data_IF_282298023111
#
_entry.id   IF_282298023111
#
_cell.length_a   1.000
_cell.length_b   1.000
_cell.length_c   1.000
_cell.angle_alpha   90.00
_cell.angle_beta   90.00
_cell.angle_gamma   90.00
#
_symmetry.space_group_name_H-M   'P 1'
#
loop_
_entity.id
_entity.type
_entity.pdbx_description
1 polymer ?
#
# COMPACT_ATOMS: atom_id res chain seq x y z
N UNK A 1 10.10 7.04 -15.55
CA UNK A 1 10.46 5.48 -15.27
C UNK A 1 9.93 4.58 -14.39
N UNK A 2 9.18 3.48 -14.62
CA UNK A 2 8.16 2.63 -13.99
C UNK A 2 8.66 1.01 -13.75
N UNK A 3 8.70 0.87 -12.51
CA UNK A 3 9.14 -0.50 -11.82
C UNK A 3 7.99 -0.97 -12.06
N UNK A 4 7.93 -2.27 -12.14
CA UNK A 4 7.04 -3.39 -12.21
C UNK A 4 7.17 -4.63 -11.58
N UNK A 5 6.51 -4.46 -9.99
CA UNK A 5 6.60 -6.02 -9.36
C UNK A 5 5.28 -6.11 -8.90
N UNK A 6 5.38 -7.36 -7.35
CA UNK A 6 4.24 -7.97 -6.78
C UNK A 6 4.14 -7.44 -5.39
N UNK A 7 3.53 -6.35 -4.79
CA UNK A 7 3.54 -5.93 -3.22
C UNK A 7 2.72 -4.62 -2.94
N UNK A 8 1.44 -4.88 -2.04
CA UNK A 8 0.79 -3.69 -1.45
C UNK A 8 1.98 -2.76 -0.69
N UNK A 9 1.06 -1.56 -0.31
CA UNK A 9 1.74 -0.17 -0.76
C UNK A 9 1.44 0.81 -0.45
N UNK A 10 1.44 1.10 1.06
CA UNK A 10 1.80 1.96 2.17
C UNK A 10 2.98 2.64 2.26
N UNK A 11 3.38 2.68 3.92
CA UNK A 11 4.66 2.52 4.10
C UNK A 11 5.67 1.17 3.94
N UNK A 12 5.28 0.40 2.91
CA UNK A 12 6.08 -0.78 2.79
C UNK A 12 6.64 -0.25 1.27
N UNK A 13 6.26 0.85 0.49
CA UNK A 13 6.98 1.20 -0.52
C UNK A 13 8.23 1.96 -0.21
N UNK A 14 7.68 2.97 1.08
CA UNK A 14 8.94 3.44 1.84
C UNK A 14 10.53 2.34 2.36
N UNK A 15 9.84 1.63 2.66
CA UNK A 15 10.87 0.51 3.21
C UNK A 15 11.54 -0.38 2.37
N UNK A 16 10.79 -0.21 0.50
CA UNK A 16 11.88 -0.56 -0.29
C UNK A 16 12.58 0.45 -1.22
N UNK A 17 12.20 1.69 -1.37
CA UNK A 17 12.59 2.22 -1.45
C UNK A 17 14.81 2.83 -0.53
N UNK A 18 13.77 2.95 0.22
CA UNK A 18 14.94 3.48 1.99
C UNK A 18 15.93 2.12 1.91
N UNK A 19 15.51 0.66 1.57
CA UNK A 19 16.24 -0.44 1.44
C UNK A 19 17.13 -0.57 -0.09
N UNK A 20 16.96 0.19 -1.24
CA UNK A 20 17.43 0.36 -1.99
C UNK A 20 18.70 1.43 -1.93
N UNK A 21 18.42 2.93 -1.59
CA UNK A 21 19.42 3.70 -1.13
C UNK A 21 19.96 3.52 0.00
N UNK A 22 19.76 2.65 0.70
CA UNK A 22 20.98 1.87 2.00
C UNK A 22 21.36 1.29 1.82
N UNK A 23 21.55 -0.01 0.58
CA UNK A 23 21.86 -1.04 0.14
C UNK A 23 23.92 -0.83 -0.94
N UNK A 24 22.73 0.43 -1.68
CA UNK A 24 23.41 0.54 -3.02
C UNK A 24 24.11 2.14 -3.00
N UNK A 25 23.59 2.50 -1.92
CA UNK A 25 23.97 4.03 -1.96
C UNK A 25 23.50 5.37 -3.05
N UNK A 26 22.51 4.83 -3.83
CA UNK A 26 21.31 5.71 -4.43
C UNK A 26 20.67 6.59 -4.16
N UNK A 27 19.72 7.79 -4.88
CA UNK A 27 19.18 8.77 -4.18
C UNK A 27 18.13 8.51 -5.17
N UNK A 28 17.69 7.08 -5.09
CA UNK A 28 16.12 6.82 -5.92
C UNK A 28 15.18 8.20 -4.68
N UNK A 29 14.44 8.87 -5.68
CA UNK A 29 13.05 9.46 -4.95
C UNK A 29 11.68 9.05 -5.31
N UNK A 30 10.96 8.44 -4.60
CA UNK A 30 9.63 7.89 -4.90
C UNK A 30 8.38 9.15 -4.83
N UNK A 31 7.60 9.23 -5.44
CA UNK A 31 6.73 10.11 -5.32
C UNK A 31 5.45 9.39 -5.59
N UNK A 32 5.31 8.65 -6.23
CA UNK A 32 4.03 7.82 -7.34
C UNK A 32 3.88 7.13 -7.47
N UNK A 33 2.79 5.61 -7.39
CA UNK A 33 2.95 4.61 -7.46
C UNK A 33 1.29 4.24 -8.23
N UNK A 34 0.99 3.15 -8.96
CA UNK A 34 -0.41 2.90 -9.70
C UNK A 34 -0.31 0.84 -8.89
N UNK A 35 -1.32 0.71 -8.94
CA UNK A 35 -2.08 -0.31 -8.15
C UNK A 35 -3.10 -0.96 -9.22
N UNK A 36 -2.45 -2.81 -9.28
CA UNK A 36 -3.36 -3.57 -9.85
C UNK A 36 -3.97 -4.82 -9.56
N UNK A 37 -4.67 -4.71 -8.65
CA UNK A 37 -5.50 -5.83 -7.88
C UNK A 37 -6.35 -7.59 -8.96
N UNK A 38 -5.24 -8.13 -8.60
CA UNK A 38 -5.76 -9.39 -9.84
C UNK A 38 -6.52 -10.54 -9.21
N UNK A 39 -6.30 -10.56 -6.88
CA UNK A 39 -7.51 -10.83 -6.83
C UNK A 39 -7.23 -10.56 -5.93
N UNK A 40 -8.13 -10.82 -4.91
CA UNK A 40 -8.53 -10.71 -2.98
C UNK A 40 -9.38 -11.35 -2.59
N UNK A 41 -9.19 -12.00 -1.08
CA UNK A 41 -10.24 -12.75 -1.00
C UNK A 41 -10.06 -12.32 0.90
N UNK A 42 -10.68 -12.28 1.32
CA UNK A 42 -11.08 -11.43 2.96
C UNK A 42 -11.71 -12.74 4.05
N UNK A 43 -10.89 -13.41 4.91
CA UNK A 43 -11.26 -13.97 5.79
C UNK A 43 -11.44 -13.89 7.44
N UNK A 44 -12.32 -14.54 7.98
CA UNK A 44 -11.78 -14.43 9.54
C UNK A 44 -11.06 -15.67 10.09
N UNK A 45 -9.92 -14.93 10.29
CA UNK A 45 -8.36 -16.05 10.57
C UNK A 45 -7.98 -15.29 12.00
N UNK A 46 -8.06 -16.04 13.34
CA UNK A 46 -7.73 -16.06 14.88
C UNK A 46 -6.29 -15.89 14.50
N UNK A 47 -5.64 -14.82 15.31
CA UNK A 47 -4.06 -14.77 15.68
C UNK A 47 -4.27 -15.54 16.86
N UNK A 48 -3.32 -16.64 17.13
CA UNK A 48 -2.93 -17.01 18.53
C UNK A 48 -1.96 -16.12 18.41
N UNK A 49 -1.51 -15.70 19.96
CA UNK A 49 -0.68 -14.53 20.38
C UNK A 49 0.56 -15.84 20.79
N UNK A 50 1.76 -15.48 20.92
CA UNK A 50 2.70 -15.98 21.56
C UNK A 50 2.28 -15.68 23.09
N UNK A 51 3.23 -16.69 24.26
CA UNK A 51 2.70 -17.00 25.74
C UNK A 51 3.80 -15.50 26.00
N UNK A 52 3.54 -15.43 27.29
CA UNK A 52 4.39 -13.92 27.99
C UNK A 52 3.96 -14.47 29.36
N UNK A 53 5.33 -14.15 29.80
CA UNK A 53 5.24 -13.99 31.82
C UNK A 53 4.12 -12.87 31.98
N UNK A 54 3.57 -13.31 33.40
CA UNK A 54 3.06 -11.66 33.93
C UNK A 54 3.63 -11.14 34.91
N UNK A 55 3.80 -10.59 35.60
CA UNK A 55 4.69 -10.08 37.18
C UNK A 55 5.02 -10.81 38.07
N UNK A 56 3.94 -12.19 37.89
CA UNK A 56 4.50 -13.39 39.05
C UNK A 56 4.75 -14.49 38.58
N UNK A 57 5.74 -14.16 37.70
CA UNK A 57 6.01 -15.41 36.72
C UNK A 57 5.03 -16.66 36.10
N UNK A 58 3.87 -16.09 36.60
CA UNK A 58 2.43 -17.11 35.89
C UNK A 58 3.02 -16.69 34.25
N UNK A 59 3.35 -17.65 33.31
CA UNK A 59 3.13 -17.70 31.66
C UNK A 59 1.48 -17.71 31.33
N UNK A 60 1.12 -17.05 30.66
CA UNK A 60 0.12 -17.05 30.49
C UNK A 60 -0.26 -16.70 28.74
N UNK A 61 -1.74 -17.80 27.82
CA UNK A 61 -1.88 -17.05 26.51
C UNK A 61 -2.58 -15.80 26.62
N UNK A 62 -1.96 -14.94 25.98
CA UNK A 62 -3.05 -13.36 25.90
C UNK A 62 -4.61 -13.89 25.05
N UNK A 63 -5.10 -12.91 25.88
CA UNK A 63 -6.28 -13.64 24.94
C UNK A 63 -7.22 -13.38 23.91
N UNK A 64 -7.57 -14.22 22.99
CA UNK A 64 -8.22 -14.43 21.51
C UNK A 64 -9.19 -12.97 21.52
N UNK A 65 -7.90 -12.61 20.10
CA UNK A 65 -8.87 -11.03 19.48
C UNK A 65 -9.18 -11.68 18.17
N UNK A 66 -10.48 -11.51 18.07
CA UNK A 66 -10.59 -11.89 16.34
C UNK A 66 -10.58 -10.80 15.56
N UNK A 67 -9.46 -11.40 14.93
CA UNK A 67 -8.79 -10.62 13.47
C UNK A 67 -9.32 -11.05 12.68
N UNK A 68 -9.29 -10.34 11.30
CA UNK A 68 -9.67 -10.90 9.88
C UNK A 68 -8.24 -10.47 9.07
N UNK A 69 -7.89 -11.53 7.71
CA UNK A 69 -6.86 -11.45 6.98
C UNK A 69 -7.15 -11.31 5.82
N UNK A 70 -6.35 -11.11 4.75
CA UNK A 70 -6.93 -10.91 3.07
C UNK A 70 -5.63 -11.50 2.54
N UNK A 71 -5.73 -12.53 1.79
CA UNK A 71 -4.95 -12.53 0.59
C UNK A 71 -5.32 -12.37 -0.68
N UNK A 72 -4.11 -12.04 -1.26
CA UNK A 72 -4.47 -10.81 -2.78
C UNK A 72 -3.16 -11.53 -3.28
N UNK A 73 -3.52 -11.35 -4.78
CA UNK A 73 -2.04 -10.96 -6.04
C UNK A 73 -2.71 -9.36 -7.05
N UNK A 74 -1.58 -8.89 -6.89
CA UNK A 74 -1.41 -7.74 -7.80
C UNK A 74 0.14 -7.42 -8.31
N UNK A 75 -0.47 -6.66 -9.31
CA UNK A 75 1.27 -5.57 -9.87
C UNK A 75 0.88 -4.58 -9.74
N UNK A 76 2.24 -4.08 -9.02
CA UNK A 76 2.43 -2.36 -8.42
C UNK A 76 3.32 -2.12 -9.88
N UNK A 77 3.00 -0.67 -10.14
CA UNK A 77 3.82 0.52 -10.98
C UNK A 77 4.17 1.59 -10.32
N UNK A 78 5.70 1.56 -10.06
CA UNK A 78 6.01 2.47 -8.94
C UNK A 78 7.00 3.70 -10.03
N UNK A 79 6.51 4.52 -9.93
CA UNK A 79 7.68 5.92 -10.66
C UNK A 79 8.70 6.54 -10.05
N UNK A 80 10.04 6.12 -10.79
CA UNK A 80 11.30 6.15 -10.26
C UNK A 80 11.94 7.60 -11.23
N UNK A 81 12.80 8.22 -10.38
CA UNK A 81 13.66 9.41 -11.33
C UNK A 81 15.08 8.90 -11.62
N UNK A 82 14.78 7.57 -11.16
CA UNK A 82 17.00 7.04 -11.45
C UNK A 82 16.80 6.13 -12.55
N UNK A 83 17.69 6.02 -13.34
CA UNK A 83 17.43 5.20 -14.91
C UNK A 83 18.32 4.07 -14.77
N UNK A 84 19.51 4.15 -14.01
CA UNK A 84 20.39 2.77 -13.62
C UNK A 84 19.91 1.69 -12.83
N UNK A 85 18.67 1.87 -12.58
CA UNK A 85 17.73 0.82 -11.63
C UNK A 85 18.03 -0.48 -11.90
N UNK A 86 18.83 -1.53 -11.80
CA UNK A 86 18.86 -2.85 -12.43
C UNK A 86 18.25 -3.78 -11.40
N UNK A 87 16.99 -4.75 -12.27
CA UNK A 87 16.55 -5.82 -12.01
C UNK A 87 17.33 -6.56 -10.79
N UNK A 88 17.97 -6.47 -10.55
CA UNK A 88 19.07 -7.58 -9.48
C UNK A 88 18.88 -6.50 -8.17
N UNK A 89 18.91 -5.27 -8.25
CA UNK A 89 18.70 -4.28 -7.38
C UNK A 89 17.44 -4.36 -6.54
N UNK A 90 16.53 -4.17 -7.81
CA UNK A 90 14.80 -4.34 -7.14
C UNK A 90 14.70 -5.54 -6.60
N UNK A 91 15.29 -6.76 -7.30
CA UNK A 91 14.69 -7.95 -6.51
C UNK A 91 15.38 -8.27 -5.15
N UNK A 92 16.85 -7.52 -5.08
CA UNK A 92 17.35 -7.74 -3.72
C UNK A 92 16.69 -6.79 -2.58
N UNK A 93 15.93 -5.75 -2.76
CA UNK A 93 15.57 -5.25 -1.81
C UNK A 93 13.90 -5.38 -1.98
N UNK A 94 13.16 -5.80 -2.00
CA UNK A 94 11.46 -6.26 -2.15
C UNK A 94 11.62 -6.30 -0.63
N UNK A 95 10.48 -5.59 -0.34
CA UNK A 95 9.49 -6.04 1.47
C UNK A 95 9.29 -7.51 1.55
N UNK A 96 9.81 -8.15 2.63
CA UNK A 96 9.26 -9.35 2.85
C UNK A 96 7.98 -9.77 3.38
N UNK A 97 7.24 -8.15 4.56
CA UNK A 97 6.66 -8.37 5.07
C UNK A 97 5.46 -6.98 4.95
N UNK A 98 4.07 -7.20 4.91
CA UNK A 98 3.66 -6.07 4.50
C UNK A 98 1.80 -6.49 5.02
N UNK A 99 1.47 -5.38 5.92
CA UNK A 99 -0.21 -5.56 6.60
C UNK A 99 0.21 -6.43 7.25
N UNK A 100 1.13 -6.88 8.01
CA UNK A 100 1.42 -8.64 8.87
C UNK A 100 1.64 -9.72 7.85
N UNK A 101 1.35 -9.62 6.45
CA UNK A 101 1.62 -10.65 5.54
C UNK A 101 2.92 -11.27 5.28
N UNK A 102 3.26 -11.91 4.53
CA UNK A 102 4.18 -12.24 3.64
C UNK A 102 4.69 -11.72 2.10
N UNK A 103 5.47 -11.40 2.03
CA UNK A 103 5.60 -11.19 0.31
C UNK A 103 6.05 -12.53 -0.74
N UNK A 104 5.89 -12.35 -1.62
CA UNK A 104 6.30 -13.49 -2.38
C UNK A 104 5.95 -13.56 -3.92
N UNK A 105 7.16 -13.15 -4.77
CA UNK A 105 7.09 -13.48 -5.92
C UNK A 105 7.60 -14.82 -6.63
N UNK A 106 6.68 -15.55 -7.14
CA UNK A 106 6.89 -17.41 -7.31
C UNK A 106 7.97 -16.92 -9.01
N UNK A 107 9.05 -17.96 -8.66
CA UNK A 107 9.89 -17.40 -9.94
C UNK A 107 9.95 -17.58 -10.81
N UNK A 108 8.38 -18.22 -11.75
CA UNK A 108 7.99 -17.54 -12.93
C UNK A 108 7.53 -16.60 -13.63
N UNK A 109 7.64 -15.71 -12.42
CA UNK A 109 7.27 -14.21 -12.40
C UNK A 109 8.45 -13.43 -11.95
N UNK A 110 9.90 -13.83 -11.95
CA UNK A 110 10.97 -12.97 -11.30
C UNK A 110 11.45 -12.41 -12.60
N UNK A 111 11.06 -12.77 -14.17
CA UNK A 111 10.76 -12.38 -15.69
C UNK A 111 10.75 -10.75 -15.44
N UNK A 112 9.22 -10.68 -15.32
CA UNK A 112 8.00 -10.15 -15.46
C UNK A 112 8.58 -8.73 -13.88
N UNK A 113 9.66 -8.61 -13.10
CA UNK A 113 10.09 -7.53 -12.56
C UNK A 113 11.14 -6.86 -13.63
N UNK A 114 11.03 -5.97 -14.18
CA UNK A 114 11.51 -5.12 -14.91
C UNK A 114 11.14 -3.64 -14.88
N UNK A 115 12.02 -2.72 -15.73
CA UNK A 115 11.76 -0.98 -15.83
C UNK A 115 11.55 -0.37 -17.09
N UNK A 116 10.20 0.58 -17.08
CA UNK A 116 10.12 0.59 -18.68
C UNK A 116 10.34 1.91 -17.94
N UNK A 117 10.45 2.70 -19.11
CA UNK A 117 10.08 4.36 -19.79
C UNK A 117 9.04 5.07 -19.48
N UNK A 118 7.87 4.41 -19.89
CA UNK A 118 7.00 5.31 -19.56
C UNK A 118 5.93 4.35 -19.31
N UNK A 119 4.18 4.24 -18.86
CA UNK A 119 3.74 3.75 -17.97
C UNK A 119 2.56 2.65 -18.64
N UNK A 120 2.52 3.20 -20.15
CA UNK A 120 1.67 2.21 -20.77
C UNK A 120 2.85 0.53 -21.17
N UNK A 121 4.01 0.86 -21.68
CA UNK A 121 4.33 -0.64 -21.88
C UNK A 121 4.68 -0.91 -20.19
N UNK A 122 4.52 -0.44 -19.10
CA UNK A 122 4.37 -0.73 -17.77
C UNK A 122 3.48 -1.59 -17.48
N UNK A 123 1.97 -0.88 -18.18
CA UNK A 123 0.87 -1.85 -17.90
C UNK A 123 0.69 -3.29 -18.93
N UNK A 124 1.33 -2.65 -20.11
CA UNK A 124 1.35 -4.24 -21.60
C UNK A 124 2.04 -5.05 -20.59
N UNK A 125 3.30 -5.12 -20.34
CA UNK A 125 4.30 -5.93 -19.48
C UNK A 125 3.62 -6.94 -18.25
N UNK A 126 1.93 -6.39 -17.78
CA UNK A 126 1.80 -6.73 -16.52
C UNK A 126 0.73 -8.26 -16.81
N UNK A 127 1.25 -9.78 -16.73
CA UNK A 127 0.70 -10.76 -17.50
C UNK A 127 -0.67 -11.49 -17.04
N UNK A 128 -1.34 -10.57 -16.53
CA UNK A 128 -2.63 -10.77 -15.67
C UNK A 128 -3.44 -9.34 -16.31
N UNK A 129 -4.48 -9.86 -17.31
CA UNK A 129 -5.06 -8.72 -18.36
C UNK A 129 -6.23 -8.56 -17.82
N UNK A 130 -6.76 -9.09 -16.76
CA UNK A 130 -8.50 -9.13 -16.12
C UNK A 130 -7.73 -8.58 -14.52
N UNK A 131 -7.21 -7.53 -13.97
CA UNK A 131 -6.41 -7.05 -13.06
C UNK A 131 -7.43 -5.79 -12.84
N UNK A 132 -8.01 -5.27 -12.02
CA UNK A 132 -8.48 -4.27 -11.32
C UNK A 132 -7.59 -2.77 -10.83
N UNK A 133 -7.33 -2.09 -10.96
CA UNK A 133 -6.90 -0.79 -10.86
C UNK A 133 -7.29 0.40 -9.64
N UNK A 134 -6.87 -0.13 -8.57
CA UNK A 134 -7.46 0.75 -7.87
C UNK A 134 -7.33 2.68 -8.06
N UNK A 135 -7.98 2.94 -7.39
CA UNK A 135 -8.20 4.94 -7.85
C UNK A 135 -9.17 5.56 -6.53
N UNK A 136 -9.33 6.67 -6.11
CA UNK A 136 -10.45 7.18 -5.20
C UNK A 136 -11.53 7.23 -6.21
N UNK A 137 -12.61 7.31 -5.60
CA UNK A 137 -13.54 7.70 -6.40
C UNK A 137 -14.11 8.90 -6.06
N UNK A 138 -13.34 10.13 -6.79
CA UNK A 138 -13.52 11.65 -7.32
C UNK A 138 -14.86 12.11 -7.67
N UNK A 139 -16.01 11.27 -7.03
CA UNK A 139 -17.76 11.82 -8.12
C UNK A 139 -17.56 13.05 -7.35
N UNK A 140 -18.18 14.45 -8.18
CA UNK A 140 -18.93 14.81 -7.82
C UNK A 140 -19.70 15.65 -6.60
N UNK A 141 -20.02 14.40 -5.74
CA UNK A 141 -20.79 14.51 -4.72
C UNK A 141 -19.49 14.39 -3.68
N UNK A 142 -19.32 15.02 -2.73
CA UNK A 142 -18.60 14.57 -1.57
C UNK A 142 -19.15 13.74 -0.40
N UNK A 143 -18.32 12.84 0.47
CA UNK A 143 -19.10 12.31 1.08
C UNK A 143 -19.49 12.97 2.62
N UNK A 144 -20.54 13.41 3.05
CA UNK A 144 -20.98 14.25 4.20
C UNK A 144 -20.97 13.74 5.84
N UNK A 145 -20.97 12.27 5.31
CA UNK A 145 -21.01 11.43 6.58
C UNK A 145 -20.48 9.37 6.21
N UNK A 146 -20.00 9.29 7.11
CA UNK A 146 -19.74 7.76 6.78
C UNK A 146 -20.70 6.81 6.19
N UNK A 147 -22.27 6.99 6.65
CA UNK A 147 -23.22 6.58 6.18
C UNK A 147 -23.63 6.63 4.69
N UNK A 148 -23.81 8.08 4.44
CA UNK A 148 -23.46 8.41 2.55
C UNK A 148 -22.24 7.47 1.94
N UNK A 149 -21.22 7.43 2.68
CA UNK A 149 -20.20 6.44 1.84
C UNK A 149 -20.83 5.14 1.47
N UNK A 150 -21.01 4.20 2.78
CA UNK A 150 -21.56 2.76 2.94
C UNK A 150 -22.52 2.70 2.36
N UNK A 151 -23.74 3.83 2.07
CA UNK A 151 -25.11 3.54 1.18
C UNK A 151 -24.81 3.89 -0.34
N UNK A 152 -23.45 4.33 -0.35
CA UNK A 152 -23.00 4.43 -2.07
C UNK A 152 -22.13 2.86 -2.36
N UNK A 153 -21.32 2.44 -1.46
CA UNK A 153 -20.47 1.21 -1.58
C UNK A 153 -21.54 -0.12 -1.48
N UNK A 154 -22.51 0.20 -1.10
CA UNK A 154 -23.71 -0.81 -0.79
C UNK A 154 -24.52 -1.02 -2.33
N UNK A 155 -24.43 -0.02 -3.18
CA UNK A 155 -24.93 0.56 -4.19
C UNK A 155 -24.01 0.04 -5.96
N UNK A 156 -22.55 -0.25 -5.27
CA UNK A 156 -21.73 -0.17 -6.67
C UNK A 156 -20.84 -1.74 -5.89
N UNK A 157 -20.88 -2.48 -6.51
CA UNK A 157 -20.03 -3.35 -6.65
C UNK A 157 -18.36 -3.17 -7.21
N UNK A 158 -18.37 -1.91 -8.05
CA UNK A 158 -16.59 -1.50 -7.93
C UNK A 158 -16.21 -0.29 -6.74
N UNK A 159 -16.55 -0.47 -5.75
CA UNK A 159 -16.36 0.45 -4.57
C UNK A 159 -16.06 -0.44 -3.81
N UNK A 160 -15.38 0.03 -2.79
CA UNK A 160 -14.81 -0.62 -1.31
C UNK A 160 -14.47 0.63 -0.43
N UNK A 161 -14.54 0.54 0.35
CA UNK A 161 -14.44 1.54 1.95
C UNK A 161 -12.35 1.23 1.80
N UNK A 162 -11.87 2.45 1.92
CA UNK A 162 -9.99 2.35 2.03
C UNK A 162 -9.84 3.25 3.47
N UNK A 163 -8.87 2.72 3.61
CA UNK A 163 -8.00 4.14 4.45
C UNK A 163 -6.97 4.29 4.00
N UNK A 164 -7.08 5.43 3.35
CA UNK A 164 -5.88 6.65 2.15
C UNK A 164 -4.93 7.65 3.31
N UNK A 165 -5.28 7.46 4.33
CA UNK A 165 -4.51 8.62 5.36
C UNK A 165 -4.73 8.24 6.77
N UNK A 166 -3.87 9.22 7.90
CA UNK A 166 -3.88 9.53 8.73
C UNK A 166 -4.22 11.40 9.19
N UNK A 167 -5.27 11.28 9.93
CA UNK A 167 -5.39 13.14 10.43
C UNK A 167 -4.82 12.85 11.81
N UNK A 168 -3.79 14.06 11.95
CA UNK A 168 -2.79 14.34 13.15
C UNK A 168 -4.35 14.85 14.49
N UNK A 169 -4.01 14.39 15.57
CA UNK A 169 -4.94 14.77 16.80
C UNK A 169 -4.06 15.72 17.40
N UNK A 170 -2.72 15.92 17.73
CA UNK A 170 -2.10 17.14 18.21
C UNK A 170 -0.85 17.44 17.15
N UNK A 171 0.09 18.10 17.25
CA UNK A 171 0.89 18.47 16.22
C UNK A 171 2.37 17.46 16.50
N UNK A 172 3.29 16.57 15.78
CA UNK A 172 4.43 15.97 15.85
C UNK A 172 5.50 16.43 16.39
N UNK A 173 5.77 15.79 17.30
CA UNK A 173 6.44 16.30 18.57
C UNK A 173 7.63 15.10 19.32
N UNK A 174 8.67 15.53 19.97
CA UNK A 174 9.50 14.88 20.11
C UNK A 174 9.43 13.68 21.82
N UNK A 175 8.86 12.44 21.38
CA UNK A 175 8.46 11.64 22.89
C UNK A 175 8.99 11.05 23.02
N UNK A 176 9.29 10.63 24.44
CA UNK A 176 9.95 9.30 25.28
C UNK A 176 9.68 8.31 24.93
N UNK A 177 10.36 6.74 24.57
CA UNK A 177 10.07 5.89 23.67
C UNK A 177 9.33 6.16 22.71
N UNK A 178 9.38 7.30 21.60
CA UNK A 178 9.01 7.10 20.49
C UNK A 178 10.10 6.09 19.21
N UNK A 179 9.58 5.29 18.18
CA UNK A 179 10.10 4.43 17.52
C UNK A 179 11.38 5.50 16.64
N UNK A 180 12.29 4.65 16.47
CA UNK A 180 13.59 5.29 15.91
C UNK A 180 14.24 6.41 16.30
N UNK A 181 13.36 7.20 17.38
CA UNK A 181 13.81 8.87 17.65
C UNK A 181 12.82 9.63 16.79
N UNK A 182 12.03 9.47 16.06
CA UNK A 182 11.45 9.92 14.93
C UNK A 182 10.26 11.19 15.83
N UNK A 183 9.63 12.19 15.39
CA UNK A 183 8.33 13.06 16.24
C UNK A 183 7.43 11.64 16.29
N UNK A 184 6.83 11.64 17.38
CA UNK A 184 5.60 11.14 17.79
C UNK A 184 4.19 12.08 17.36
N UNK A 185 3.04 11.50 16.71
CA UNK A 185 1.95 12.51 16.53
C UNK A 185 0.59 10.94 16.49
N UNK A 186 -0.24 10.98 17.50
CA UNK A 186 -1.21 10.38 17.77
C UNK A 186 -1.73 11.07 16.21
N UNK A 187 -2.94 10.06 15.94
CA UNK A 187 -3.69 10.51 14.23
C UNK A 187 -4.69 8.99 14.48
N UNK A 188 -5.82 9.76 13.50
CA UNK A 188 -6.74 8.82 12.88
C UNK A 188 -7.11 8.55 11.92
N UNK A 189 -7.25 6.92 11.22
CA UNK A 189 -7.67 6.85 10.08
C UNK A 189 -8.34 7.46 9.22
N UNK A 190 -8.23 7.81 7.98
CA UNK A 190 -8.56 9.14 6.88
C UNK A 190 -9.48 7.97 5.93
N UNK A 191 -10.68 8.03 5.72
CA UNK A 191 -11.51 6.64 5.19
C UNK A 191 -12.08 7.42 3.92
N UNK A 192 -11.65 6.77 2.82
CA UNK A 192 -12.57 7.12 1.57
C UNK A 192 -13.06 5.94 0.78
N UNK A 193 -13.80 6.13 -0.17
CA UNK A 193 -14.39 5.39 -1.27
C UNK A 193 -13.37 5.39 -2.43
N UNK A 194 -12.67 3.57 -2.31
CA UNK A 194 -11.81 3.22 -3.46
C UNK A 194 -12.23 2.29 -4.35
N UNK A 195 -12.21 2.88 -5.98
CA UNK A 195 -12.91 2.13 -6.97
C UNK A 195 -11.49 1.49 -7.35
N UNK A 196 -12.22 0.17 -8.22
CA UNK A 196 -11.77 -1.07 -9.04
C UNK A 196 -12.03 -1.11 -10.25
N UNK A 197 -11.45 -0.32 -11.10
CA UNK A 197 -11.98 0.05 -12.47
C UNK A 197 -10.79 -1.46 -13.34
N UNK A 198 -11.39 -1.79 -14.34
CA UNK A 198 -10.66 -2.27 -15.43
C UNK A 198 -9.70 -1.24 -15.98
N UNK A 199 -8.81 -1.43 -16.63
CA UNK A 199 -7.97 -0.35 -17.57
C UNK A 199 -8.51 -0.47 -19.12
N UNK A 200 -8.65 1.16 -19.52
CA UNK A 200 -8.94 1.17 -20.49
C UNK A 200 -7.96 2.30 -21.32
N UNK A 201 -7.36 1.35 -22.33
CA UNK A 201 -6.55 2.61 -23.03
C UNK A 201 -6.89 3.40 -23.84
N UNK A 202 -6.95 4.60 -23.21
CA UNK A 202 -7.35 5.84 -23.89
C UNK A 202 -7.63 6.99 -22.84
N UNK A 203 -8.26 6.30 -21.65
CA UNK A 203 -8.48 7.21 -20.50
C UNK A 203 -6.93 7.53 -20.01
N UNK A 204 -7.21 9.01 -19.23
CA UNK A 204 -6.28 9.52 -18.54
C UNK A 204 -5.43 8.93 -17.79
N UNK A 205 -4.46 8.17 -17.51
CA UNK A 205 -4.13 6.94 -16.54
C UNK A 205 -3.33 8.09 -14.90
N UNK A 206 -3.38 8.91 -15.16
CA UNK A 206 -2.95 9.89 -14.04
C UNK A 206 -3.97 9.69 -13.09
N UNK A 207 -5.31 9.50 -12.97
CA UNK A 207 -6.25 8.72 -11.72
C UNK A 207 -6.05 7.33 -11.19
N UNK A 208 -5.33 7.06 -11.90
CA UNK A 208 -4.56 5.48 -11.35
C UNK A 208 -3.11 5.80 -10.27
N UNK A 209 -2.65 6.89 -10.59
CA UNK A 209 -1.32 7.08 -9.88
C UNK A 209 -1.51 7.78 -9.00
N UNK A 210 -1.09 7.03 -7.71
CA UNK A 210 -1.27 7.98 -5.96
C UNK A 210 -0.23 8.02 -5.64
N UNK A 211 -0.71 9.38 -5.03
CA UNK A 211 0.73 10.49 -4.43
C UNK A 211 0.19 10.62 -3.02
N UNK A 212 1.32 10.87 -2.20
CA UNK A 212 1.76 11.21 -0.83
C UNK A 212 1.31 12.19 -0.53
N UNK A 213 0.56 12.67 0.02
CA UNK A 213 0.31 14.19 0.47
C UNK A 213 0.68 14.25 2.17
N UNK A 214 1.30 15.63 2.02
CA UNK A 214 1.40 15.74 3.55
C UNK A 214 1.14 17.43 3.99
N UNK A 215 0.33 17.51 4.82
CA UNK A 215 0.10 18.65 5.58
C UNK A 215 0.62 18.70 6.93
N UNK A 216 -0.15 20.34 7.69
CA UNK A 216 0.52 19.91 8.80
C UNK A 216 -0.32 19.33 10.09
N UNK A 217 -1.88 19.04 9.39
CA UNK A 217 -2.60 18.36 10.00
C UNK A 217 -3.19 16.48 9.67
N UNK A 218 -2.40 15.90 8.31
CA UNK A 218 -2.56 15.13 7.98
C UNK A 218 -1.62 14.88 6.85
N UNK A 219 -1.46 13.39 6.77
CA UNK A 219 -1.16 12.77 6.11
C UNK A 219 -1.79 11.63 5.37
N UNK A 220 -1.55 11.79 3.82
CA UNK A 220 -3.28 11.27 2.63
C UNK A 220 -2.43 10.78 1.74
N UNK A 221 -3.04 9.83 0.76
CA UNK A 221 -2.77 9.43 -0.73
C UNK A 221 -4.39 10.13 -1.37
N UNK A 222 -3.65 10.22 -2.53
CA UNK A 222 -4.35 11.35 -3.38
C UNK A 222 -4.01 10.72 -4.53
N UNK A 223 -5.21 10.87 -5.56
CA UNK A 223 -5.09 10.81 -7.35
C UNK A 223 -5.12 11.58 -7.77
#
# INVERSE_FOLDING_TARGET
MWISFRCKLGGKVDQFWMQINKRFGLKVDFQEFAICLHSYSFHKRGITKEQYYTINDVQKIPGIVDSRQCDFLLSLLIKVNYLELDKEHILACLPQKLCGGAVHIGLPNLSSVDVYNDFKHAVEAIPLTKGKWLAIDDSNNPFNNVFDMMSKIEKRDDLVAGCVGYHFLELPEDKIGSLDNIQHVFAEPILAAVRMSSFVFGDTHEKLIWQYQKNSTSLYLTN
#
